data_IF_402828587083
#
_entry.id   IF_402828587083
#
_cell.length_a   1.000
_cell.length_b   1.000
_cell.length_c   1.000
_cell.angle_alpha   90.00
_cell.angle_beta   90.00
_cell.angle_gamma   90.00
#
_symmetry.space_group_name_H-M   'P 1'
#
loop_
_entity.id
_entity.type
_entity.pdbx_description
1 polymer ?
#
# COMPACT_ATOMS: atom_id res chain seq x y z
N UNK A 1 -75.50 -22.88 -31.79
CA UNK A 1 -74.15 -23.72 -30.79
C UNK A 1 -74.92 -24.80 -29.86
N UNK A 2 -73.99 -26.15 -30.13
CA UNK A 2 -74.35 -27.17 -29.44
C UNK A 2 -73.32 -27.30 -28.46
N UNK A 3 -73.74 -27.67 -27.35
CA UNK A 3 -72.73 -27.58 -25.92
C UNK A 3 -71.14 -28.27 -26.36
N UNK A 4 -71.48 -29.21 -27.40
CA UNK A 4 -70.07 -30.18 -28.02
C UNK A 4 -69.28 -29.08 -28.58
N UNK A 5 -69.78 -28.34 -29.73
CA UNK A 5 -69.05 -27.35 -30.24
C UNK A 5 -68.23 -26.15 -28.76
N UNK A 6 -68.96 -25.44 -27.89
CA UNK A 6 -69.06 -25.15 -27.07
C UNK A 6 -67.52 -25.86 -26.03
N UNK A 7 -67.93 -26.88 -25.71
CA UNK A 7 -66.58 -27.84 -24.99
C UNK A 7 -65.62 -27.85 -26.12
N UNK A 8 -65.32 -28.30 -27.38
CA UNK A 8 -64.20 -28.19 -27.99
C UNK A 8 -63.80 -26.89 -28.07
N UNK A 9 -64.34 -25.96 -28.66
CA UNK A 9 -63.77 -24.59 -27.87
C UNK A 9 -63.05 -24.32 -26.89
N UNK A 10 -63.71 -24.28 -26.03
CA UNK A 10 -62.78 -24.54 -24.30
C UNK A 10 -61.64 -24.91 -24.25
N UNK A 11 -61.74 -26.71 -24.65
CA UNK A 11 -60.95 -27.18 -24.43
C UNK A 11 -59.73 -26.64 -25.28
N UNK A 12 -59.66 -26.74 -26.34
CA UNK A 12 -58.56 -25.68 -27.11
C UNK A 12 -58.27 -24.35 -26.85
N UNK A 13 -58.73 -23.68 -26.27
CA UNK A 13 -58.28 -22.37 -25.81
C UNK A 13 -57.28 -22.67 -24.35
N UNK A 14 -57.84 -23.70 -23.45
CA UNK A 14 -56.87 -23.95 -22.74
C UNK A 14 -55.69 -24.71 -22.87
N UNK A 15 -55.90 -25.57 -23.96
CA UNK A 15 -54.61 -25.68 -24.47
C UNK A 15 -53.29 -24.76 -25.15
N UNK A 16 -53.95 -23.72 -25.76
CA UNK A 16 -53.27 -22.57 -26.69
C UNK A 16 -52.57 -21.52 -24.94
N UNK A 17 -53.42 -21.31 -24.36
CA UNK A 17 -53.34 -20.42 -23.46
C UNK A 17 -51.68 -21.45 -21.98
N UNK A 18 -52.05 -22.84 -22.24
CA UNK A 18 -51.46 -23.46 -21.71
C UNK A 18 -50.06 -23.50 -22.13
N UNK A 19 -49.86 -23.67 -23.55
CA UNK A 19 -48.71 -23.45 -24.32
C UNK A 19 -48.14 -22.48 -24.49
N UNK A 20 -48.71 -21.06 -24.22
CA UNK A 20 -48.36 -19.93 -23.92
C UNK A 20 -47.76 -19.47 -22.79
N UNK A 21 -48.13 -20.30 -21.73
CA UNK A 21 -47.81 -20.30 -20.30
C UNK A 21 -46.22 -21.19 -20.42
N UNK A 22 -46.59 -22.32 -20.47
CA UNK A 22 -45.12 -23.07 -20.78
C UNK A 22 -44.07 -22.42 -21.93
N UNK A 23 -44.77 -21.79 -22.84
CA UNK A 23 -43.44 -21.18 -24.04
C UNK A 23 -42.64 -20.12 -22.90
N UNK A 24 -43.70 -19.06 -21.64
CA UNK A 24 -42.56 -18.27 -21.16
C UNK A 24 -42.19 -18.61 -19.76
N UNK A 25 -42.79 -19.92 -18.99
CA UNK A 25 -42.57 -20.49 -18.20
C UNK A 25 -40.79 -21.19 -17.77
N UNK A 26 -40.63 -21.98 -19.33
CA UNK A 26 -39.78 -23.18 -19.39
C UNK A 26 -38.54 -22.20 -19.30
N UNK A 27 -38.09 -21.20 -20.74
CA UNK A 27 -37.45 -20.30 -20.39
C UNK A 27 -36.60 -20.21 -19.29
N UNK A 28 -37.55 -19.06 -18.80
CA UNK A 28 -37.78 -18.69 -17.06
C UNK A 28 -36.89 -19.42 -16.32
N UNK A 29 -37.47 -21.35 -16.17
CA UNK A 29 -37.23 -21.99 -15.09
C UNK A 29 -35.22 -22.44 -15.58
N UNK A 30 -35.19 -22.56 -16.22
CA UNK A 30 -33.78 -22.90 -17.36
C UNK A 30 -32.85 -21.26 -17.10
N UNK A 31 -33.73 -20.40 -17.07
CA UNK A 31 -32.46 -19.13 -16.48
C UNK A 31 -32.47 -19.15 -15.36
N UNK A 32 -33.32 -19.35 -14.33
CA UNK A 32 -33.32 -19.60 -12.79
C UNK A 32 -32.16 -20.89 -12.84
N UNK A 33 -32.12 -22.23 -13.66
CA UNK A 33 -31.12 -22.99 -12.70
C UNK A 33 -29.82 -22.65 -13.73
N UNK A 34 -29.78 -21.99 -14.83
CA UNK A 34 -28.37 -21.56 -15.63
C UNK A 34 -27.90 -20.63 -14.58
N UNK A 35 -28.37 -19.25 -13.56
CA UNK A 35 -28.20 -18.60 -12.63
C UNK A 35 -27.30 -18.99 -11.27
N UNK A 36 -28.08 -20.37 -11.52
CA UNK A 36 -28.03 -21.20 -9.70
C UNK A 36 -26.12 -21.82 -9.98
N UNK A 37 -26.44 -22.59 -10.84
CA UNK A 37 -25.19 -23.56 -11.24
C UNK A 37 -23.76 -22.38 -11.45
N UNK A 38 -24.39 -21.04 -12.25
CA UNK A 38 -23.42 -20.25 -12.08
C UNK A 38 -22.75 -19.18 -11.02
N UNK A 39 -23.77 -18.84 -10.05
CA UNK A 39 -23.46 -18.31 -8.63
C UNK A 39 -22.06 -18.78 -7.85
N UNK A 40 -22.38 -20.35 -7.74
CA UNK A 40 -21.34 -21.28 -7.38
C UNK A 40 -20.37 -21.22 -7.71
N UNK A 41 -20.33 -21.08 -9.45
CA UNK A 41 -18.68 -21.38 -9.64
C UNK A 41 -18.01 -19.62 -9.50
N UNK A 42 -18.70 -19.01 -9.51
CA UNK A 42 -17.69 -17.76 -9.12
C UNK A 42 -17.85 -17.44 -7.49
N UNK A 43 -18.71 -18.45 -6.69
CA UNK A 43 -18.33 -18.02 -5.29
C UNK A 43 -16.85 -18.69 -4.59
N UNK A 44 -16.16 -19.61 -5.83
CA UNK A 44 -15.35 -20.65 -5.91
C UNK A 44 -13.89 -19.83 -6.31
N UNK A 45 -14.21 -19.05 -7.19
CA UNK A 45 -13.39 -17.89 -7.97
C UNK A 45 -12.54 -16.71 -6.91
N UNK A 46 -13.23 -16.63 -5.71
CA UNK A 46 -13.40 -15.26 -4.94
C UNK A 46 -13.13 -16.09 -3.25
N UNK A 47 -12.93 -17.37 -3.31
CA UNK A 47 -12.04 -18.13 -1.95
C UNK A 47 -10.60 -17.58 -2.25
N UNK A 48 -10.14 -16.73 -1.44
CA UNK A 48 -8.89 -16.56 -1.24
C UNK A 48 -8.33 -18.06 -1.10
N UNK A 49 -7.27 -18.55 -1.85
CA UNK A 49 -6.39 -19.62 -1.38
C UNK A 49 -5.55 -19.53 -0.26
N UNK A 50 -5.44 -19.75 0.90
CA UNK A 50 -4.31 -19.54 2.26
C UNK A 50 -3.26 -20.30 1.87
N UNK A 51 -2.04 -19.39 1.31
CA UNK A 51 -0.92 -19.81 1.90
C UNK A 51 -0.07 -21.21 2.15
N UNK A 52 -0.16 -22.48 1.20
CA UNK A 52 -0.31 -23.66 1.34
C UNK A 52 0.45 -23.71 -0.68
N UNK A 53 1.18 -22.67 -1.27
CA UNK A 53 1.82 -22.64 -2.55
C UNK A 53 3.50 -22.41 -2.02
N UNK A 54 3.34 -22.18 -0.81
CA UNK A 54 5.19 -22.35 -0.31
C UNK A 54 5.68 -23.34 -0.22
N UNK A 55 5.14 -24.70 -0.29
CA UNK A 55 5.61 -25.70 0.10
C UNK A 55 5.62 -26.88 -0.99
N UNK A 56 5.42 -26.52 -2.06
CA UNK A 56 5.62 -28.02 -3.33
C UNK A 56 6.76 -27.05 -4.14
N UNK A 57 8.40 -28.13 -3.95
CA UNK A 57 9.70 -28.78 -4.82
C UNK A 57 10.03 -27.14 -5.11
N UNK A 58 10.85 -26.48 -5.39
CA UNK A 58 12.10 -26.63 -5.88
C UNK A 58 13.14 -26.41 -5.28
N UNK A 59 14.08 -27.45 -5.77
CA UNK A 59 15.24 -27.28 -5.18
C UNK A 59 15.93 -26.13 -4.86
N UNK A 60 16.63 -25.73 -3.36
CA UNK A 60 17.49 -24.71 -2.45
C UNK A 60 18.24 -23.96 -3.68
N UNK A 61 17.98 -23.50 -4.66
CA UNK A 61 18.50 -22.67 -5.65
C UNK A 61 19.63 -21.78 -4.32
N UNK A 62 20.65 -22.30 -4.03
CA UNK A 62 21.53 -21.74 -3.61
C UNK A 62 21.81 -20.30 -3.65
N UNK A 63 21.75 -19.70 -5.10
CA UNK A 63 21.48 -18.20 -5.60
C UNK A 63 20.51 -17.04 -5.16
N UNK A 64 19.83 -17.73 -4.49
CA UNK A 64 18.27 -16.94 -3.85
C UNK A 64 19.12 -15.79 -2.39
N UNK A 65 20.04 -16.57 -1.87
CA UNK A 65 20.47 -16.15 -0.70
C UNK A 65 21.56 -15.04 -0.55
N UNK A 66 21.62 -14.08 -2.04
CA UNK A 66 22.36 -13.35 -2.61
C UNK A 66 21.22 -11.84 -2.79
N UNK A 67 19.75 -12.38 -2.00
CA UNK A 67 19.02 -11.48 -2.92
C UNK A 67 18.44 -10.66 -1.83
N UNK A 68 18.88 -9.51 -1.80
CA UNK A 68 18.01 -8.37 -0.78
C UNK A 68 18.37 -7.60 0.54
N UNK A 69 19.21 -8.33 1.37
CA UNK A 69 20.12 -7.56 2.57
C UNK A 69 21.16 -7.12 1.84
N UNK A 70 21.15 -5.75 1.54
CA UNK A 70 22.35 -4.92 1.41
C UNK A 70 22.80 -4.53 3.01
N UNK A 71 23.70 -5.52 3.18
CA UNK A 71 24.13 -4.91 4.94
C UNK A 71 24.92 -3.29 4.84
N UNK A 72 24.60 -2.66 5.25
CA UNK A 72 24.86 -1.21 5.18
C UNK A 72 25.39 -0.65 6.99
N UNK A 73 25.89 0.06 7.10
CA UNK A 73 26.32 0.54 8.77
C UNK A 73 25.83 2.00 8.49
N UNK A 74 25.42 2.43 7.76
CA UNK A 74 24.56 3.95 7.88
C UNK A 74 24.45 4.94 6.05
N UNK A 75 23.61 5.85 6.30
CA UNK A 75 23.25 6.16 4.79
C UNK A 75 22.44 7.68 5.27
N UNK A 76 22.58 8.62 4.22
CA UNK A 76 21.36 9.67 4.04
C UNK A 76 20.10 9.12 2.88
N UNK A 77 19.47 9.39 3.12
CA UNK A 77 18.49 9.05 2.30
C UNK A 77 17.69 10.40 1.95
N UNK A 78 17.03 10.39 0.91
CA UNK A 78 16.34 11.32 0.71
C UNK A 78 14.98 10.87 -0.16
N UNK A 79 13.52 11.40 0.95
CA UNK A 79 12.49 11.01 1.11
C UNK A 79 11.28 12.21 0.12
N UNK A 80 10.77 12.14 -0.94
CA UNK A 80 10.18 12.85 -1.48
C UNK A 80 8.83 13.44 -0.81
N UNK A 81 8.28 14.18 -0.54
CA UNK A 81 7.27 14.66 0.53
C UNK A 81 6.58 15.69 -0.01
N UNK A 82 4.94 16.15 -0.12
CA UNK A 82 4.26 16.53 -0.43
C UNK A 82 3.39 17.55 0.40
N UNK A 83 3.58 18.72 0.82
CA UNK A 83 2.42 19.47 1.76
C UNK A 83 1.01 20.27 1.39
N UNK A 84 1.58 19.80 0.03
CA UNK A 84 0.20 19.93 -1.00
C UNK A 84 0.66 19.64 -2.52
N UNK A 85 -0.58 19.12 -2.88
CA UNK A 85 -0.70 18.91 -4.40
C UNK A 85 -1.65 19.80 -5.25
N UNK A 86 -1.45 19.69 -6.93
CA UNK A 86 -2.54 20.54 -7.42
C UNK A 86 -4.17 19.69 -8.20
N UNK A 87 -4.84 20.02 -8.34
CA UNK A 87 -6.24 19.05 -8.96
C UNK A 87 -6.75 20.45 -9.33
N UNK A 88 -7.96 19.72 -10.54
CA UNK A 88 -8.73 20.73 -11.32
C UNK A 88 -8.44 21.93 -11.91
N UNK A 89 -8.50 22.84 -11.20
CA UNK A 89 -7.84 24.60 -12.03
C UNK A 89 -6.11 24.69 -11.58
N UNK A 90 -6.05 24.04 -10.81
CA UNK A 90 -4.73 23.79 -10.11
C UNK A 90 -4.55 24.65 -8.94
N UNK A 91 -5.53 23.95 -8.31
CA UNK A 91 -5.97 24.84 -6.62
C UNK A 91 -5.31 23.89 -5.95
N UNK A 92 -4.48 24.10 -4.89
CA UNK A 92 -3.53 23.41 -3.73
C UNK A 92 -4.60 22.63 -2.67
N UNK A 93 -4.37 21.44 -2.97
CA UNK A 93 -4.76 20.45 -2.15
C UNK A 93 -3.98 19.66 -0.92
N UNK A 94 -3.92 20.32 0.37
CA UNK A 94 -3.63 20.45 0.92
C UNK A 94 -3.24 19.15 1.88
N UNK A 95 -2.31 17.93 2.65
CA UNK A 95 -1.75 17.03 2.64
C UNK A 95 -1.24 17.04 4.29
N UNK A 96 -1.90 15.99 5.09
CA UNK A 96 -1.29 15.69 6.38
C UNK A 96 0.14 14.77 5.55
N UNK A 97 1.52 15.09 6.07
CA UNK A 97 2.64 14.01 6.02
C UNK A 97 2.98 13.12 6.49
N UNK A 98 3.07 11.89 6.86
CA UNK A 98 3.75 11.23 7.83
C UNK A 98 4.99 10.24 7.36
N UNK A 99 6.00 10.96 7.70
CA UNK A 99 7.76 10.24 7.14
C UNK A 99 7.35 8.91 8.66
N UNK A 100 7.61 7.80 7.90
CA UNK A 100 8.05 7.02 9.46
C UNK A 100 9.65 6.45 8.66
N UNK A 101 10.24 6.08 9.59
CA UNK A 101 11.75 5.35 9.31
C UNK A 101 11.64 3.92 10.58
N UNK A 102 11.43 2.98 9.28
CA UNK A 102 11.29 1.56 10.27
C UNK A 102 12.64 0.86 10.20
N UNK A 103 13.27 0.66 11.14
CA UNK A 103 14.08 -0.55 11.56
C UNK A 103 13.81 -2.00 10.99
N UNK A 104 14.80 -2.51 9.83
CA UNK A 104 14.16 -3.91 9.59
C UNK A 104 14.94 -4.83 10.04
N UNK A 105 16.37 -4.23 10.52
CA UNK A 105 17.22 -5.30 11.37
C UNK A 105 16.04 -6.08 12.09
N UNK A 106 16.14 -7.43 12.53
CA UNK A 106 15.77 -8.62 13.10
C UNK A 106 16.10 -8.60 14.50
N UNK A 107 17.36 -8.57 14.56
CA UNK A 107 18.51 -8.20 15.56
C UNK A 107 19.19 -7.00 16.18
N UNK A 108 19.59 -5.96 15.71
CA UNK A 108 20.43 -5.11 15.84
C UNK A 108 19.53 -4.07 15.65
N UNK A 109 20.37 -2.79 16.32
CA UNK A 109 19.59 -1.27 16.61
C UNK A 109 20.09 -0.60 15.29
N UNK A 110 19.85 0.45 15.11
CA UNK A 110 19.81 1.35 14.05
C UNK A 110 20.02 3.14 15.20
N UNK A 111 20.28 4.11 14.57
CA UNK A 111 20.21 5.13 15.10
C UNK A 111 19.86 6.27 14.51
N UNK A 112 18.89 6.99 14.41
CA UNK A 112 18.43 8.08 13.39
C UNK A 112 19.17 8.77 14.21
N UNK A 113 20.07 9.40 13.14
CA UNK A 113 20.76 10.49 13.85
C UNK A 113 19.95 12.32 13.56
N UNK A 114 19.82 12.14 12.10
CA UNK A 114 18.79 13.71 11.85
C UNK A 114 17.69 13.42 10.94
N UNK A 115 16.64 14.20 11.27
CA UNK A 115 15.79 14.24 10.14
C UNK A 115 15.08 15.52 10.11
N UNK A 116 15.27 15.96 8.99
CA UNK A 116 15.77 17.29 8.06
C UNK A 116 14.66 17.13 7.39
N UNK A 117 13.94 18.89 7.02
CA UNK A 117 12.75 18.99 6.20
C UNK A 117 13.28 20.17 5.62
N UNK A 118 12.98 20.04 3.96
CA UNK A 118 13.15 20.94 3.18
C UNK A 118 11.84 21.27 2.24
N UNK A 119 11.85 22.56 1.75
CA UNK A 119 10.64 23.17 1.00
C UNK A 119 11.03 23.13 -0.30
N UNK A 120 10.37 23.14 -1.41
CA UNK A 120 10.75 23.55 -3.04
C UNK A 120 11.43 23.52 -3.61
N UNK A 121 12.26 24.75 -2.61
CA UNK A 121 13.13 25.93 -3.06
C UNK A 121 14.58 24.76 -2.83
N UNK A 122 14.75 24.12 -1.87
CA UNK A 122 15.58 23.03 -1.26
C UNK A 122 16.35 24.46 0.55
N UNK A 123 15.38 25.00 1.00
CA UNK A 123 15.57 25.76 1.81
C UNK A 123 15.08 24.32 3.00
N UNK A 124 16.18 24.17 3.97
CA UNK A 124 15.76 23.69 5.45
C UNK A 124 14.40 24.44 6.27
N UNK A 125 13.53 23.48 6.36
CA UNK A 125 12.46 24.52 7.33
C UNK A 125 12.23 24.11 8.10
N UNK A 126 12.57 22.33 8.46
CA UNK A 126 12.34 22.19 10.17
C UNK A 126 13.78 20.92 10.40
N UNK A 127 14.36 20.67 11.40
CA UNK A 127 14.81 19.56 11.84
C UNK A 127 13.55 19.35 12.62
N UNK A 128 13.36 17.59 12.72
CA UNK A 128 12.75 17.12 14.27
C UNK A 128 13.39 16.22 15.01
N UNK A 129 14.32 15.97 14.41
CA UNK A 129 15.65 15.41 16.05
C UNK A 129 16.63 16.50 16.64
N UNK A 130 16.54 16.50 17.66
CA UNK A 130 17.49 17.49 18.45
C UNK A 130 18.11 16.77 19.03
N UNK A 131 17.97 15.56 19.51
CA UNK A 131 19.11 14.39 19.36
C UNK A 131 19.31 13.32 18.48
N UNK A 132 20.26 12.34 18.29
CA UNK A 132 20.03 11.09 17.78
C UNK A 132 18.75 10.06 18.58
N UNK A 133 18.23 9.54 17.76
CA UNK A 133 17.44 8.68 18.43
C UNK A 133 17.95 6.73 17.99
N UNK A 134 18.00 6.14 19.27
CA UNK A 134 18.41 4.92 18.98
C UNK A 134 16.77 4.30 18.84
N UNK A 135 16.83 3.29 17.12
CA UNK A 135 15.68 2.77 17.13
C UNK A 135 16.11 0.92 17.14
N UNK A 136 15.36 0.52 18.45
CA UNK A 136 15.62 -0.93 18.24
C UNK A 136 15.50 -1.87 16.89
N UNK A 137 15.58 -3.02 17.13
CA UNK A 137 15.49 -3.74 16.06
C UNK A 137 14.00 -4.36 15.76
N UNK A 138 13.18 -3.81 14.17
CA UNK A 138 12.13 -3.90 14.10
C UNK A 138 10.72 -2.90 14.50
N UNK A 139 11.99 -1.77 15.51
CA UNK A 139 11.20 -0.75 15.93
C UNK A 139 10.96 0.59 14.98
N UNK A 140 9.65 1.21 14.85
CA UNK A 140 9.49 2.32 14.49
C UNK A 140 9.04 3.49 14.47
N UNK A 141 10.15 4.52 14.00
CA UNK A 141 9.93 5.95 14.56
C UNK A 141 9.20 6.69 13.46
N UNK A 142 8.11 7.95 13.80
CA UNK A 142 7.25 8.67 13.09
C UNK A 142 7.55 10.26 13.19
N UNK A 143 7.01 10.87 12.06
CA UNK A 143 7.52 12.39 12.09
C UNK A 143 6.26 12.88 11.45
N UNK A 144 5.36 13.79 11.81
CA UNK A 144 4.00 14.23 11.21
C UNK A 144 4.62 15.48 11.15
N UNK A 145 4.01 16.00 9.78
CA UNK A 145 3.49 17.51 9.33
C UNK A 145 2.26 17.58 9.06
N UNK A 146 1.53 18.41 10.08
CA UNK A 146 0.08 18.68 9.83
C UNK A 146 0.27 19.62 8.82
N UNK A 147 -1.34 19.09 7.99
CA UNK A 147 -2.33 19.54 7.26
C UNK A 147 -1.82 20.67 6.43
N UNK A 148 -2.21 21.96 7.77
CA UNK A 148 -1.46 23.28 7.53
C UNK A 148 -0.12 23.79 7.14
N UNK A 149 0.44 23.12 7.66
CA UNK A 149 1.96 23.29 7.66
C UNK A 149 2.13 23.30 6.16
N UNK A 150 1.99 23.94 5.33
CA UNK A 150 2.23 24.20 3.97
C UNK A 150 3.74 24.84 3.69
N UNK A 151 4.86 25.02 5.11
CA UNK A 151 5.87 25.65 4.61
C UNK A 151 6.75 24.86 3.49
N UNK A 152 6.74 23.92 3.22
CA UNK A 152 7.14 22.97 2.40
C UNK A 152 7.02 22.67 0.95
N UNK A 153 5.37 23.23 0.48
CA UNK A 153 5.04 23.20 -0.62
C UNK A 153 5.11 21.82 -1.49
N UNK A 154 4.89 21.71 -2.42
CA UNK A 154 4.38 21.17 -3.40
C UNK A 154 6.16 20.29 -4.27
N UNK A 155 6.97 20.20 -4.04
CA UNK A 155 8.11 19.70 -3.64
C UNK A 155 9.29 19.42 -2.48
N UNK A 156 8.63 19.29 -1.63
CA UNK A 156 8.92 19.12 -0.26
C UNK A 156 9.65 17.93 0.01
N UNK A 157 10.62 17.79 0.77
CA UNK A 157 11.29 16.55 1.06
C UNK A 157 12.00 16.29 2.67
N UNK A 158 12.48 15.17 2.72
CA UNK A 158 13.37 14.82 4.10
C UNK A 158 14.52 14.44 3.65
N UNK A 159 15.72 14.89 4.39
CA UNK A 159 16.50 14.12 4.57
C UNK A 159 16.83 13.37 5.94
N UNK A 160 16.94 11.98 5.63
CA UNK A 160 17.22 10.99 6.96
C UNK A 160 18.38 10.40 7.40
N UNK A 161 19.36 11.01 8.17
CA UNK A 161 20.36 10.33 8.23
C UNK A 161 20.59 9.30 9.18
N UNK A 162 21.24 8.15 9.05
CA UNK A 162 20.95 6.80 10.29
C UNK A 162 22.64 6.10 10.12
N UNK A 163 22.41 5.67 11.00
CA UNK A 163 23.82 4.38 11.40
C UNK A 163 23.45 3.19 11.98
N UNK A 164 24.85 2.17 12.06
CA UNK A 164 24.05 1.24 12.81
C UNK A 164 25.76 1.33 13.48
N UNK A 165 26.20 0.38 14.74
CA UNK A 165 26.83 -0.10 14.97
C UNK A 165 27.90 -0.92 14.01
N UNK A 166 26.94 -1.81 13.49
CA UNK A 166 27.33 -3.24 12.69
C UNK A 166 26.29 -3.05 11.47
N UNK A 167 26.86 -4.08 10.47
CA UNK A 167 26.27 -3.77 9.08
C UNK A 167 24.76 -4.33 8.81
N UNK A 168 23.71 -3.62 8.85
CA UNK A 168 22.65 -4.27 8.89
C UNK A 168 21.70 -4.25 7.74
N UNK A 169 20.68 -4.83 7.69
CA UNK A 169 19.29 -4.46 6.69
C UNK A 169 19.43 -3.18 6.49
N UNK A 170 19.11 -2.58 5.19
CA UNK A 170 18.37 -1.06 5.54
C UNK A 170 17.15 -0.77 5.70
N UNK A 171 17.11 0.20 6.44
CA UNK A 171 15.92 0.50 7.13
C UNK A 171 14.73 0.69 5.80
N UNK A 172 13.15 0.48 5.89
CA UNK A 172 12.49 1.42 5.67
C UNK A 172 12.22 2.43 5.39
N UNK A 173 12.51 3.69 4.85
CA UNK A 173 11.87 4.67 4.96
C UNK A 173 11.11 5.43 4.22
N UNK A 174 10.10 6.08 4.33
CA UNK A 174 8.85 6.07 3.67
C UNK A 174 8.27 7.31 4.10
N UNK A 175 7.60 8.35 3.28
CA UNK A 175 6.43 8.91 3.29
C UNK A 175 4.84 9.19 2.89
N UNK A 176 3.96 8.63 4.10
CA UNK A 176 2.51 8.59 3.53
C UNK A 176 1.86 10.08 3.73
N UNK A 177 1.56 10.56 2.39
CA UNK A 177 0.69 12.06 2.27
C UNK A 177 -0.71 10.85 2.34
N UNK A 178 -1.79 12.12 3.40
CA UNK A 178 -2.76 11.64 2.86
C UNK A 178 -3.50 13.12 3.16
N UNK A 179 -4.76 13.16 2.44
CA UNK A 179 -5.63 14.49 2.35
C UNK A 179 -6.75 13.52 2.57
N UNK A 180 -7.73 14.51 3.14
CA UNK A 180 -9.05 14.18 3.90
C UNK A 180 -10.16 15.36 3.74
N UNK A 181 -10.14 15.92 2.32
CA UNK A 181 -11.46 17.05 2.47
C UNK A 181 -12.38 16.33 2.20
N UNK A 182 -13.79 16.62 2.79
CA UNK A 182 -15.24 16.07 2.31
C UNK A 182 -15.13 14.58 1.96
N UNK A 183 -15.71 14.50 0.72
CA UNK A 183 -16.59 13.33 0.31
C UNK A 183 -14.81 12.65 -0.96
N UNK A 184 -13.78 13.44 -0.85
CA UNK A 184 -13.07 12.46 -1.51
C UNK A 184 -11.68 12.48 -0.68
N UNK A 185 -11.24 11.57 -0.56
CA UNK A 185 -9.99 11.41 0.13
C UNK A 185 -8.80 10.48 -0.61
N UNK A 186 -7.92 11.22 -0.40
CA UNK A 186 -6.53 10.72 -1.51
C UNK A 186 -5.53 9.97 -0.37
N UNK A 187 -4.63 9.19 -0.54
CA UNK A 187 -3.27 8.79 -0.08
C UNK A 187 -2.88 7.93 -0.97
N UNK A 188 -1.00 8.55 -0.65
CA UNK A 188 -0.05 8.23 -1.34
C UNK A 188 1.22 7.87 -0.72
N UNK A 189 2.25 6.88 -1.05
CA UNK A 189 3.28 7.12 -0.22
C UNK A 189 4.20 7.55 -1.43
N UNK A 190 5.32 7.71 -1.05
CA UNK A 190 6.72 7.31 -1.64
C UNK A 190 7.93 7.16 -0.78
N UNK A 191 8.57 6.12 -1.28
CA UNK A 191 9.99 5.81 -0.22
C UNK A 191 10.66 6.59 -1.13
N UNK A 192 11.82 6.69 0.27
CA UNK A 192 13.20 7.07 0.09
C UNK A 192 14.27 6.50 -1.28
N UNK A 193 15.13 7.75 -1.81
CA UNK A 193 15.92 7.21 -2.31
C UNK A 193 17.30 7.02 -1.43
N UNK A 194 18.38 6.43 -1.45
CA UNK A 194 19.61 6.23 -0.64
C UNK A 194 20.50 7.01 -1.98
N UNK A 195 20.96 8.39 -1.19
CA UNK A 195 21.84 9.69 -1.86
C UNK A 195 23.59 9.12 -1.70
N UNK A 196 23.77 8.55 -0.23
CA UNK A 196 25.18 9.04 0.15
C UNK A 196 25.31 7.77 1.11
N UNK A 197 26.22 6.53 0.78
CA UNK A 197 26.40 6.35 2.40
C UNK A 197 27.16 7.26 3.59
N UNK A 198 26.53 7.59 4.72
CA UNK A 198 26.92 7.84 5.74
C UNK A 198 28.63 6.96 6.35
N UNK A 199 29.91 7.78 5.97
CA UNK A 199 30.90 7.18 6.63
C UNK A 199 30.92 7.18 8.52
N UNK A 200 31.19 6.25 8.87
CA UNK A 200 31.59 6.62 10.76
C UNK A 200 32.17 7.47 10.65
N UNK A 201 31.95 8.67 11.96
CA UNK A 201 32.51 9.58 12.48
C UNK A 201 33.74 9.50 12.59
N UNK A 202 35.53 9.29 12.52
CA UNK A 202 36.87 9.19 13.31
C UNK A 202 36.63 9.35 14.25
N UNK A 203 35.77 9.73 15.24
CA UNK A 203 36.18 10.08 16.81
C UNK A 203 36.57 9.42 17.60
N UNK A 204 35.96 7.94 17.35
CA UNK A 204 36.03 7.19 18.06
C UNK A 204 37.25 5.52 18.33
N UNK A 205 38.19 6.17 17.44
CA UNK A 205 39.22 4.95 17.03
C UNK A 205 40.65 5.67 18.29
N UNK A 206 40.46 7.11 18.33
CA UNK A 206 41.41 7.15 18.71
C UNK A 206 41.86 6.93 20.25
N UNK A 207 41.18 6.80 21.47
CA UNK A 207 41.18 6.39 22.67
C UNK A 207 41.50 4.51 22.98
N UNK A 208 42.19 3.80 21.87
CA UNK A 208 42.40 2.63 22.23
C UNK A 208 43.75 2.33 21.16
N UNK A 209 45.39 2.74 21.44
CA UNK A 209 46.27 2.41 21.50
C UNK A 209 47.44 2.64 22.38
N UNK A 210 47.48 1.43 23.40
CA UNK A 210 48.95 1.60 24.76
C UNK A 210 49.78 1.84 23.72
#
# INVERSE_FOLDING_TARGET
MTDEEADAFVRQVKFLIAGIVLLFALPLLIYTFYLDHRIDAFEETLRHSPLEELQTDHEVRTDIYHLSANPVEGQVVYVPAYSHIYHGDGKPYLLTITLSVRNTSTSSDIVVRSVRYFDTKGKEVKSYLHNPVRLPALATTEVVVERDDAAGGSGANFLVEWHANEAVTEPIIEAVMIGSDSEQGISFARRGSVISEAKPSPAATEELQP
#
